data_IF_414515557068
#
_entry.id   IF_414515557068
#
_cell.length_a   1.000
_cell.length_b   1.000
_cell.length_c   1.000
_cell.angle_alpha   90.00
_cell.angle_beta   90.00
_cell.angle_gamma   90.00
#
_symmetry.space_group_name_H-M   'P 1'
#
loop_
_entity.id
_entity.type
_entity.pdbx_description
1 polymer ?
#
# COMPACT_ATOMS: atom_id res chain seq x y z
N UNK A 1 15.82 -9.73 -24.03
CA UNK A 1 15.28 -10.54 -22.80
C UNK A 1 14.27 -10.08 -22.33
N UNK A 2 12.98 -11.07 -22.82
CA UNK A 2 11.84 -10.46 -22.53
C UNK A 2 11.17 -10.93 -20.96
N UNK A 3 11.13 -9.55 -20.41
CA UNK A 3 10.45 -9.85 -18.51
C UNK A 3 9.62 -11.25 -18.66
N UNK A 4 9.66 -11.85 -17.94
CA UNK A 4 8.50 -13.17 -17.40
C UNK A 4 7.29 -12.07 -17.61
N UNK A 5 5.91 -12.64 -17.92
CA UNK A 5 4.80 -11.81 -17.46
C UNK A 5 4.66 -12.39 -15.94
N UNK A 6 4.32 -11.63 -15.13
CA UNK A 6 3.90 -11.73 -13.98
C UNK A 6 2.14 -12.62 -13.93
N UNK A 7 2.90 -13.71 -13.67
CA UNK A 7 1.03 -14.64 -13.04
C UNK A 7 0.15 -14.08 -12.04
N UNK A 8 -0.36 -13.34 -12.72
CA UNK A 8 -1.76 -12.55 -11.98
C UNK A 8 -2.24 -13.70 -10.92
N UNK A 9 -2.60 -13.35 -9.62
CA UNK A 9 -2.49 -14.28 -8.46
C UNK A 9 -4.37 -14.67 -8.83
N UNK A 10 -4.67 -15.63 -8.53
CA UNK A 10 -5.92 -16.11 -8.34
C UNK A 10 -6.47 -15.19 -7.03
N UNK A 11 -7.55 -14.39 -7.13
CA UNK A 11 -7.94 -13.94 -6.17
C UNK A 11 -9.49 -13.96 -6.49
N UNK A 12 -9.39 -14.81 -4.56
CA UNK A 12 -10.84 -15.35 -4.56
C UNK A 12 -11.76 -13.86 -4.09
N UNK A 13 -13.52 -13.66 -4.28
CA UNK A 13 -14.09 -12.24 -3.82
C UNK A 13 -14.13 -12.59 -2.47
N UNK A 14 -14.10 -11.88 -1.56
CA UNK A 14 -13.95 -11.42 -0.24
C UNK A 14 -12.42 -12.06 0.41
N UNK A 15 -11.81 -12.17 -0.02
CA UNK A 15 -10.34 -11.98 0.18
C UNK A 15 -9.74 -11.37 0.68
N UNK A 16 -9.42 -11.64 2.25
CA UNK A 16 -8.77 -10.69 3.10
C UNK A 16 -7.69 -10.18 2.32
N UNK A 17 -7.33 -8.77 2.56
CA UNK A 17 -5.93 -8.13 2.43
C UNK A 17 -5.69 -7.01 3.24
N UNK A 18 -4.59 -6.44 3.15
CA UNK A 18 -3.88 -5.01 3.57
C UNK A 18 -3.59 -3.93 2.90
N UNK A 19 -3.45 -3.11 3.39
CA UNK A 19 -3.05 -1.44 2.18
C UNK A 19 -1.92 -0.94 3.24
N UNK A 20 -1.15 -1.16 2.45
CA UNK A 20 0.36 -0.48 3.21
C UNK A 20 0.59 1.27 2.26
N UNK A 21 0.57 1.60 2.79
CA UNK A 21 0.63 3.32 1.64
C UNK A 21 2.08 4.16 1.96
N UNK A 22 2.80 4.80 1.44
CA UNK A 22 3.87 5.08 1.74
C UNK A 22 4.80 6.23 0.66
N UNK A 23 5.36 7.26 1.25
CA UNK A 23 6.21 8.14 0.46
C UNK A 23 7.30 8.55 1.46
N UNK A 24 8.45 9.06 0.44
CA UNK A 24 9.55 8.80 1.05
C UNK A 24 10.00 10.18 1.76
N UNK A 25 9.29 11.34 0.90
CA UNK A 25 9.17 12.68 1.57
C UNK A 25 8.02 13.23 1.23
N UNK A 26 7.17 13.66 2.28
CA UNK A 26 6.18 14.94 2.62
C UNK A 26 6.93 16.12 3.10
N UNK A 27 6.06 17.31 2.58
CA UNK A 27 6.43 18.47 3.46
C UNK A 27 5.46 18.51 4.59
N UNK A 28 5.93 18.76 5.67
CA UNK A 28 5.57 18.35 6.97
C UNK A 28 4.00 18.59 7.15
N UNK A 29 3.39 19.16 6.24
CA UNK A 29 1.60 18.85 6.21
C UNK A 29 1.10 17.87 5.24
N UNK A 30 2.19 17.80 4.47
CA UNK A 30 1.31 16.98 3.01
C UNK A 30 0.68 15.42 2.44
N UNK A 31 0.22 15.08 3.55
CA UNK A 31 -0.73 13.64 3.85
C UNK A 31 -1.37 13.30 2.05
N UNK A 32 -1.14 14.36 1.82
CA UNK A 32 -2.44 14.27 0.13
C UNK A 32 -1.58 12.85 -1.04
N UNK A 33 -0.26 12.93 -0.79
CA UNK A 33 0.33 11.78 -1.47
C UNK A 33 0.43 10.41 -0.96
N UNK A 34 -0.19 10.38 0.39
CA UNK A 34 -0.38 8.69 1.13
C UNK A 34 -2.02 8.76 0.87
N UNK A 35 -2.89 9.64 0.53
CA UNK A 35 -4.15 9.63 1.04
C UNK A 35 -4.45 9.16 -0.68
N UNK A 36 -4.14 9.65 -1.17
CA UNK A 36 -4.28 9.25 -3.14
C UNK A 36 -3.74 7.91 -3.17
N UNK A 37 -2.53 7.13 -2.44
CA UNK A 37 -2.52 6.18 -2.86
C UNK A 37 -2.95 4.90 -2.38
N UNK A 38 -3.86 5.14 -0.87
CA UNK A 38 -4.68 4.43 -0.23
C UNK A 38 -5.81 4.59 -1.27
N UNK A 39 -6.32 5.46 -1.84
CA UNK A 39 -7.55 5.67 -2.33
C UNK A 39 -7.35 4.80 -3.49
N UNK A 40 -6.58 4.80 -4.31
CA UNK A 40 -6.41 4.18 -5.50
C UNK A 40 -5.90 2.49 -5.07
N UNK A 41 -5.43 2.71 -3.97
CA UNK A 41 -5.07 1.17 -3.64
C UNK A 41 -6.85 0.48 -3.14
N UNK A 42 -7.83 1.21 -2.57
CA UNK A 42 -9.27 0.58 -2.41
C UNK A 42 -9.68 0.47 -3.39
N UNK A 43 -10.06 1.95 -4.35
CA UNK A 43 -10.50 1.43 -5.63
C UNK A 43 -9.80 -0.01 -6.55
N UNK A 44 -8.64 -0.36 -6.06
CA UNK A 44 -7.99 -1.50 -7.01
C UNK A 44 -8.43 -2.98 -6.04
N UNK A 45 -8.66 -3.27 -5.18
CA UNK A 45 -9.64 -3.98 -3.80
C UNK A 45 -10.98 -4.22 -4.43
N UNK A 46 -11.56 -2.96 -4.48
CA UNK A 46 -12.79 -3.45 -4.94
C UNK A 46 -13.21 -3.93 -6.28
N UNK A 47 -12.29 -3.31 -7.16
CA UNK A 47 -12.06 -3.86 -8.44
C UNK A 47 -12.19 -5.52 -8.29
N UNK A 48 -11.02 -6.06 -7.39
CA UNK A 48 -10.44 -6.93 -7.36
C UNK A 48 -11.49 -8.24 -6.63
N UNK A 49 -12.29 -7.66 -5.41
CA UNK A 49 -13.70 -8.16 -4.79
C UNK A 49 -12.52 -8.23 -3.72
N UNK A 50 -11.53 -7.76 -3.14
CA UNK A 50 -10.69 -8.30 -2.24
C UNK A 50 -11.32 -7.50 -1.03
N UNK A 51 -11.20 -8.03 0.38
CA UNK A 51 -11.79 -6.86 1.74
C UNK A 51 -10.81 -6.79 2.45
N UNK A 52 -10.58 -5.18 2.63
CA UNK A 52 -10.27 -4.33 3.53
C UNK A 52 -10.31 -4.27 4.84
N UNK A 53 -10.10 -4.30 5.39
CA UNK A 53 -10.40 -4.47 7.12
C UNK A 53 -9.83 -2.87 7.38
N UNK A 54 -10.25 -2.18 7.80
CA UNK A 54 -10.09 -1.12 8.28
C UNK A 54 -8.62 -0.94 9.47
N UNK A 55 -8.64 -1.54 10.44
CA UNK A 55 -7.69 -2.24 11.05
C UNK A 55 -6.40 -2.62 10.48
N UNK A 56 -6.08 -2.93 9.05
CA UNK A 56 -5.32 -3.15 8.50
C UNK A 56 -4.55 -2.36 7.20
N UNK A 57 -5.41 -1.54 7.55
CA UNK A 57 -4.71 -0.39 6.79
C UNK A 57 -3.10 0.23 7.38
N UNK A 58 -2.38 0.46 6.59
CA UNK A 58 -1.17 1.07 7.22
C UNK A 58 -0.78 2.38 6.79
N UNK A 59 -0.12 3.44 7.16
CA UNK A 59 0.23 4.12 6.81
C UNK A 59 1.53 4.49 7.18
N UNK A 60 2.88 5.36 6.46
CA UNK A 60 4.12 5.24 6.58
C UNK A 60 4.38 6.70 5.84
N UNK A 61 3.88 7.92 6.57
CA UNK A 61 4.43 9.28 6.06
C UNK A 61 5.89 9.82 6.18
N UNK A 62 6.30 10.23 5.34
CA UNK A 62 8.24 10.71 4.98
C UNK A 62 9.04 9.37 5.89
N UNK A 63 8.56 8.48 5.69
CA UNK A 63 9.61 7.03 5.61
C UNK A 63 10.43 6.69 3.99
N UNK A 64 11.84 7.17 4.46
CA UNK A 64 12.45 6.58 2.98
C UNK A 64 12.23 5.18 3.21
N UNK A 65 12.35 4.48 2.29
CA UNK A 65 12.48 3.04 1.82
C UNK A 65 13.98 2.41 2.19
N UNK A 66 14.96 2.76 1.95
CA UNK A 66 16.47 2.80 1.72
C UNK A 66 17.28 2.68 2.76
N UNK A 67 16.75 3.33 3.94
CA UNK A 67 17.68 3.59 4.80
C UNK A 67 17.22 2.37 5.88
N UNK A 68 18.40 1.29 5.99
CA UNK A 68 17.99 0.91 6.58
C UNK A 68 18.10 0.66 8.13
N UNK A 69 18.12 1.70 8.62
CA UNK A 69 18.04 2.36 9.80
C UNK A 69 16.39 3.16 10.62
N UNK A 70 15.61 2.67 9.82
CA UNK A 70 14.37 3.73 9.67
C UNK A 70 13.25 2.52 9.78
N UNK A 71 12.72 2.76 11.37
CA UNK A 71 11.23 1.78 11.35
C UNK A 71 10.53 2.26 10.45
N UNK A 72 9.30 1.00 10.51
CA UNK A 72 7.94 1.70 10.18
C UNK A 72 7.22 1.19 10.30
N UNK A 73 6.40 1.78 11.34
CA UNK A 73 5.80 0.98 12.06
C UNK A 73 4.09 0.68 11.93
N UNK A 74 4.00 0.51 10.41
CA UNK A 74 2.99 0.39 10.00
C UNK A 74 3.73 -1.11 9.02
N UNK A 75 4.61 -1.65 8.95
CA UNK A 75 5.41 -2.00 8.19
C UNK A 75 5.89 -3.77 9.00
N UNK A 76 6.95 -3.04 10.18
CA UNK A 76 7.95 -3.88 10.81
C UNK A 76 6.71 -4.35 12.09
#
# INVERSE_FOLDING_TARGET
MTRPKHREPTITPGEPAALYCRISQADDDDQTGVDRQERICREIAERRGLAIDPSHVFVDNSRSAWRRNRKRPGWD
#
